data_IF_793385354701
#
_entry.id   IF_793385354701
#
_cell.length_a   1.000
_cell.length_b   1.000
_cell.length_c   1.000
_cell.angle_alpha   90.00
_cell.angle_beta   90.00
_cell.angle_gamma   90.00
#
_symmetry.space_group_name_H-M   'P 1'
#
loop_
_entity.id
_entity.type
_entity.pdbx_description
1 polymer ?
#
# COMPACT_ATOMS: atom_id res chain seq x y z
N UNK A 1 -23.33 -26.76 -33.39
CA UNK A 1 -24.70 -27.68 -33.40
C UNK A 1 -25.26 -27.69 -35.07
N UNK A 2 -25.31 -26.53 -35.74
CA UNK A 2 -26.14 -26.47 -37.02
C UNK A 2 -25.01 -27.26 -37.82
N UNK A 3 -23.78 -26.99 -38.02
CA UNK A 3 -22.96 -27.77 -39.24
C UNK A 3 -22.59 -29.59 -38.70
N UNK A 4 -22.76 -29.48 -37.57
CA UNK A 4 -22.71 -31.28 -36.61
C UNK A 4 -24.12 -31.91 -37.65
N UNK A 5 -25.57 -31.28 -37.77
CA UNK A 5 -26.74 -31.50 -38.21
C UNK A 5 -26.22 -31.55 -39.82
N UNK A 6 -25.84 -30.93 -40.16
CA UNK A 6 -26.12 -30.40 -41.62
C UNK A 6 -24.87 -31.72 -41.91
N UNK A 7 -23.79 -32.25 -41.26
CA UNK A 7 -22.48 -33.00 -42.11
C UNK A 7 -23.44 -34.69 -41.63
N UNK A 8 -24.50 -34.57 -40.62
CA UNK A 8 -25.02 -36.03 -40.46
C UNK A 8 -26.31 -36.33 -41.69
N UNK A 9 -26.97 -34.95 -41.93
CA UNK A 9 -28.25 -35.07 -42.70
C UNK A 9 -27.75 -34.97 -44.02
N UNK A 10 -26.46 -34.32 -44.85
CA UNK A 10 -26.32 -34.24 -45.71
C UNK A 10 -26.49 -35.48 -46.96
N UNK A 11 -25.41 -36.12 -46.13
CA UNK A 11 -25.03 -37.79 -47.01
C UNK A 11 -26.21 -38.36 -47.23
N UNK A 12 -27.31 -37.88 -46.06
CA UNK A 12 -28.98 -38.96 -46.44
C UNK A 12 -29.10 -38.47 -47.44
N UNK A 13 -29.19 -37.06 -47.52
CA UNK A 13 -30.40 -36.17 -48.85
C UNK A 13 -29.24 -36.46 -50.22
N UNK A 14 -28.04 -36.95 -50.12
CA UNK A 14 -27.24 -37.32 -50.93
C UNK A 14 -27.47 -38.51 -51.85
N UNK A 15 -27.55 -39.48 -50.81
CA UNK A 15 -28.18 -40.52 -51.15
C UNK A 15 -29.12 -41.00 -52.02
N UNK A 16 -30.14 -40.62 -51.97
CA UNK A 16 -31.58 -40.56 -52.42
C UNK A 16 -31.77 -40.08 -53.98
N UNK A 17 -30.76 -38.38 -53.78
CA UNK A 17 -30.48 -37.98 -55.30
C UNK A 17 -29.63 -38.82 -56.13
N UNK A 18 -28.33 -38.94 -55.39
CA UNK A 18 -27.22 -39.47 -56.34
C UNK A 18 -26.44 -40.77 -56.13
N UNK A 19 -27.21 -41.52 -55.51
CA UNK A 19 -26.85 -43.02 -54.90
C UNK A 19 -25.91 -43.04 -53.98
N UNK A 20 -25.77 -44.26 -53.89
CA UNK A 20 -24.53 -44.79 -52.45
C UNK A 20 -23.24 -44.32 -52.84
N UNK A 21 -22.27 -44.49 -53.61
CA UNK A 21 -21.08 -43.90 -53.75
C UNK A 21 -20.96 -42.15 -53.59
N UNK A 22 -21.49 -41.33 -53.86
CA UNK A 22 -21.73 -39.72 -53.65
C UNK A 22 -22.09 -40.17 -52.37
N UNK A 23 -22.88 -40.64 -51.64
CA UNK A 23 -22.99 -40.28 -50.53
C UNK A 23 -21.96 -40.77 -49.23
N UNK A 24 -21.31 -42.25 -49.65
CA UNK A 24 -20.34 -42.66 -48.71
C UNK A 24 -19.11 -41.43 -48.88
N UNK A 25 -18.71 -40.77 -50.27
CA UNK A 25 -17.90 -39.84 -50.48
C UNK A 25 -18.14 -38.19 -49.89
N UNK A 26 -19.21 -38.31 -49.71
CA UNK A 26 -19.85 -37.08 -48.71
C UNK A 26 -19.99 -36.99 -47.43
N UNK A 27 -19.99 -38.10 -46.93
CA UNK A 27 -19.88 -38.69 -45.44
C UNK A 27 -18.66 -38.53 -44.97
N UNK A 28 -17.18 -39.47 -45.78
CA UNK A 28 -16.22 -39.41 -45.76
C UNK A 28 -15.38 -37.86 -45.65
N UNK A 29 -16.00 -36.76 -46.37
CA UNK A 29 -15.78 -35.47 -47.14
C UNK A 29 -16.41 -34.23 -45.61
N UNK A 30 -17.37 -35.31 -45.36
CA UNK A 30 -18.43 -34.26 -44.03
C UNK A 30 -17.26 -34.49 -42.86
N UNK A 31 -17.08 -35.79 -42.20
CA UNK A 31 -16.21 -35.71 -41.63
C UNK A 31 -14.66 -35.26 -41.25
N UNK A 32 -14.19 -35.23 -42.29
CA UNK A 32 -12.69 -34.99 -42.42
C UNK A 32 -13.07 -33.06 -42.03
N UNK A 33 -13.75 -32.49 -42.60
CA UNK A 33 -13.90 -31.33 -42.52
C UNK A 33 -14.53 -30.71 -40.92
N UNK A 34 -15.17 -31.88 -40.29
CA UNK A 34 -15.45 -31.57 -39.34
C UNK A 34 -14.12 -31.92 -37.78
N UNK A 35 -13.43 -32.91 -38.52
CA UNK A 35 -12.14 -33.29 -37.42
C UNK A 35 -11.24 -31.77 -37.84
N UNK A 36 -10.97 -31.05 -39.13
CA UNK A 36 -10.24 -30.65 -39.03
C UNK A 36 -10.85 -28.94 -38.69
N UNK A 37 -12.53 -28.64 -38.84
CA UNK A 37 -12.96 -27.76 -38.00
C UNK A 37 -12.69 -27.52 -36.42
N UNK A 38 -12.76 -28.81 -35.90
CA UNK A 38 -12.33 -29.13 -34.56
C UNK A 38 -11.02 -28.53 -34.31
N UNK A 39 -10.75 -28.96 -34.74
CA UNK A 39 -8.78 -28.75 -34.79
C UNK A 39 -8.34 -27.33 -34.68
N UNK A 40 -9.10 -26.99 -35.49
CA UNK A 40 -9.00 -25.18 -36.11
C UNK A 40 -9.29 -24.22 -35.17
N UNK A 41 -10.44 -24.82 -34.23
CA UNK A 41 -11.43 -23.81 -33.20
C UNK A 41 -9.91 -24.43 -32.31
N UNK A 42 -9.64 -25.39 -31.77
CA UNK A 42 -8.62 -25.67 -30.80
C UNK A 42 -7.61 -24.70 -30.95
N UNK A 43 -6.91 -24.94 -32.08
CA UNK A 43 -5.51 -24.58 -32.45
C UNK A 43 -5.86 -22.79 -32.25
N UNK A 44 -7.31 -22.56 -32.57
CA UNK A 44 -7.31 -20.50 -32.68
C UNK A 44 -7.25 -20.50 -31.04
N UNK A 45 -8.40 -21.31 -30.41
CA UNK A 45 -8.76 -21.13 -29.02
C UNK A 45 -6.78 -20.86 -28.34
N UNK A 46 -5.70 -21.69 -28.27
CA UNK A 46 -4.48 -21.74 -27.96
C UNK A 46 -3.71 -20.46 -28.47
N UNK A 47 -3.92 -20.24 -29.75
CA UNK A 47 -3.34 -19.02 -30.20
C UNK A 47 -3.59 -17.64 -29.77
N UNK A 48 -5.31 -17.80 -29.75
CA UNK A 48 -5.53 -16.48 -29.25
C UNK A 48 -4.94 -16.05 -27.28
N UNK A 49 -4.94 -17.38 -26.85
CA UNK A 49 -5.12 -17.31 -25.50
C UNK A 49 -2.88 -16.96 -24.99
N UNK A 50 -2.20 -16.97 -26.15
CA UNK A 50 -1.32 -16.51 -25.79
C UNK A 50 -0.55 -15.27 -26.45
N UNK A 51 -1.21 -14.84 -27.71
CA UNK A 51 -0.94 -13.71 -28.65
C UNK A 51 -1.49 -12.16 -28.05
N UNK A 52 -2.49 -12.09 -27.31
CA UNK A 52 -3.45 -11.18 -27.13
C UNK A 52 -3.75 -10.73 -26.17
N UNK A 53 -2.89 -10.49 -25.11
CA UNK A 53 -3.64 -10.42 -23.85
C UNK A 53 -3.83 -8.82 -23.93
N UNK A 54 -4.69 -8.20 -23.86
CA UNK A 54 -5.20 -6.40 -24.04
C UNK A 54 -4.46 -6.99 -22.23
N UNK A 55 -3.32 -6.18 -22.60
CA UNK A 55 -2.89 -5.66 -21.18
C UNK A 55 -3.69 -4.30 -20.79
N UNK A 56 -4.70 -5.17 -19.72
CA UNK A 56 -5.70 -3.78 -19.36
C UNK A 56 -4.56 -3.20 -18.48
N UNK A 57 -4.34 -1.81 -18.21
CA UNK A 57 -3.94 -1.08 -16.70
C UNK A 57 -4.43 -1.45 -15.66
N UNK A 58 -3.25 -2.05 -14.98
CA UNK A 58 -3.52 -2.22 -13.76
C UNK A 58 -3.80 -0.78 -12.50
N UNK A 59 -5.07 -0.69 -12.00
CA UNK A 59 -5.30 0.45 -11.02
C UNK A 59 -4.69 0.11 -9.88
N UNK A 60 -3.60 0.93 -9.25
CA UNK A 60 -2.66 0.87 -8.15
C UNK A 60 -3.02 1.28 -6.99
N UNK A 61 -3.98 2.48 -7.50
CA UNK A 61 -4.46 3.60 -6.28
C UNK A 61 -6.17 3.65 -6.78
N UNK A 62 -6.94 3.37 -5.81
CA UNK A 62 -8.38 4.12 -6.15
C UNK A 62 -8.59 5.02 -4.99
N UNK A 63 -8.54 6.27 -4.64
CA UNK A 63 -9.25 7.13 -4.16
C UNK A 63 -10.34 7.92 -4.53
N UNK A 64 -11.52 7.39 -5.45
CA UNK A 64 -12.50 8.37 -5.86
C UNK A 64 -13.69 7.97 -5.39
N UNK A 65 -13.51 7.15 -4.05
CA UNK A 65 -14.38 6.96 -3.54
C UNK A 65 -14.56 7.89 -2.24
N UNK A 66 -13.29 8.68 -1.94
CA UNK A 66 -12.93 9.61 -0.76
C UNK A 66 -12.78 10.71 -0.69
N UNK A 67 -14.32 11.75 -0.41
CA UNK A 67 -13.90 12.93 -0.13
C UNK A 67 -12.60 13.82 0.68
N UNK A 68 -12.02 12.95 0.94
CA UNK A 68 -11.11 13.48 1.98
C UNK A 68 -9.33 12.70 1.35
N UNK A 69 -8.77 14.13 1.56
CA UNK A 69 -7.50 13.89 1.28
C UNK A 69 -6.90 12.47 2.19
N UNK A 70 -5.94 11.75 1.71
CA UNK A 70 -5.37 10.42 2.48
C UNK A 70 -4.34 10.76 3.36
N UNK A 71 -4.94 9.93 4.73
CA UNK A 71 -3.92 10.07 5.65
C UNK A 71 -3.32 8.92 5.74
N UNK A 72 -1.80 8.88 5.89
CA UNK A 72 -1.27 7.41 5.73
C UNK A 72 -0.46 7.48 6.91
N UNK A 73 -0.77 6.39 7.83
CA UNK A 73 0.40 5.75 9.17
C UNK A 73 1.53 5.14 8.80
N UNK A 74 2.74 5.48 8.54
CA UNK A 74 3.58 4.49 8.12
C UNK A 74 4.38 4.63 9.53
N UNK A 75 4.19 4.20 10.62
CA UNK A 75 5.09 4.14 11.86
C UNK A 75 5.30 2.95 11.89
N UNK A 76 6.68 2.27 11.94
CA UNK A 76 7.69 1.06 12.41
C UNK A 76 6.90 0.53 11.00
N UNK A 77 6.85 1.03 9.79
CA UNK A 77 7.27 0.26 8.19
C UNK A 77 8.40 -0.06 8.13
N UNK A 78 8.19 -1.13 7.55
CA UNK A 78 9.72 -1.95 6.68
C UNK A 78 9.69 -1.22 5.48
N UNK A 79 10.79 -1.49 4.87
CA UNK A 79 10.75 -1.06 3.50
C UNK A 79 9.71 -1.34 2.49
N UNK A 80 9.42 -2.80 2.55
CA UNK A 80 8.48 -2.68 1.17
C UNK A 80 6.97 -2.56 1.54
N UNK A 81 6.52 -2.20 2.80
CA UNK A 81 5.32 -1.69 3.34
C UNK A 81 5.25 -0.07 2.83
N UNK A 82 6.56 0.49 3.05
CA UNK A 82 6.57 2.07 2.82
C UNK A 82 7.11 2.35 1.54
N UNK A 83 7.41 1.65 0.68
CA UNK A 83 7.92 1.70 -1.00
C UNK A 83 7.68 1.02 -1.67
N UNK A 84 6.49 0.21 -1.48
CA UNK A 84 6.02 -0.96 -2.84
C UNK A 84 7.00 -2.24 -2.12
N UNK A 85 6.11 -2.61 -3.05
CA UNK A 85 6.82 -4.40 -3.47
C UNK A 85 6.45 -5.22 -4.35
N UNK A 86 7.09 -6.21 -4.73
CA UNK A 86 6.64 -7.40 -5.74
C UNK A 86 6.15 -8.39 -5.30
N UNK A 87 4.83 -8.91 -4.93
CA UNK A 87 4.71 -10.18 -4.65
C UNK A 87 5.37 -11.18 -5.33
N UNK A 88 6.09 -12.26 -4.20
CA UNK A 88 6.57 -13.54 -4.79
C UNK A 88 5.94 -14.08 -5.21
N UNK A 89 6.23 -14.98 -6.27
CA UNK A 89 5.57 -15.92 -7.04
C UNK A 89 5.87 -17.54 -6.86
N UNK A 90 5.13 -17.55 -5.72
CA UNK A 90 5.38 -18.95 -4.72
C UNK A 90 5.49 -20.34 -6.07
N UNK A 91 5.15 -20.50 -7.41
CA UNK A 91 5.14 -21.27 -8.27
C UNK A 91 6.75 -21.32 -8.66
N UNK A 92 7.41 -20.59 -8.93
CA UNK A 92 8.16 -20.14 -9.65
C UNK A 92 8.43 -20.35 -11.03
N UNK A 93 7.34 -20.39 -11.68
CA UNK A 93 7.08 -21.02 -13.06
C UNK A 93 7.60 -20.78 -13.79
N UNK A 94 8.41 -19.86 -13.90
CA UNK A 94 9.62 -19.41 -15.34
C UNK A 94 8.63 -18.68 -16.03
N UNK A 95 7.95 -17.71 -16.13
CA UNK A 95 7.14 -17.21 -16.69
C UNK A 95 5.46 -17.70 -17.44
N UNK A 96 5.09 -18.69 -16.77
CA UNK A 96 3.65 -19.53 -16.69
C UNK A 96 3.40 -18.77 -15.37
N UNK A 97 3.18 -18.35 -14.76
CA UNK A 97 2.30 -17.51 -13.63
C UNK A 97 1.83 -16.34 -14.02
N UNK A 98 1.69 -15.68 -12.36
CA UNK A 98 0.83 -14.85 -12.71
C UNK A 98 2.10 -13.26 -12.90
N UNK A 99 1.55 -12.69 -14.37
CA UNK A 99 2.93 -11.72 -14.52
C UNK A 99 3.01 -10.53 -13.58
N UNK A 100 4.60 -10.08 -13.60
CA UNK A 100 4.81 -9.64 -12.81
C UNK A 100 4.22 -7.87 -12.63
N UNK A 101 3.38 -7.37 -13.56
CA UNK A 101 3.02 -6.64 -13.38
C UNK A 101 1.82 -6.42 -12.38
N UNK A 102 0.72 -7.73 -12.31
CA UNK A 102 -0.14 -7.94 -11.87
C UNK A 102 0.04 -8.17 -10.17
N UNK A 103 1.52 -8.66 -9.46
CA UNK A 103 1.97 -8.48 -8.17
C UNK A 103 2.09 -7.40 -7.79
N UNK A 104 2.13 -5.91 -8.41
CA UNK A 104 2.90 -5.21 -7.87
C UNK A 104 2.07 -4.54 -6.85
N UNK A 105 2.75 -4.64 -5.56
CA UNK A 105 1.70 -3.65 -4.34
C UNK A 105 2.01 -2.14 -4.20
N UNK A 106 1.53 -1.19 -4.21
CA UNK A 106 1.84 0.06 -4.08
C UNK A 106 2.28 0.53 -2.72
N UNK A 107 3.57 0.95 -2.52
CA UNK A 107 3.69 1.15 -0.66
C UNK A 107 2.92 2.22 -0.10
N UNK A 108 2.80 2.50 0.98
CA UNK A 108 2.79 3.95 1.92
C UNK A 108 2.71 4.98 1.32
N UNK A 109 4.02 5.57 0.77
CA UNK A 109 4.21 6.64 -0.31
C UNK A 109 3.44 6.99 -0.83
N UNK A 110 3.23 5.89 -2.15
CA UNK A 110 1.95 5.83 -3.05
C UNK A 110 0.55 6.18 -2.89
N UNK A 111 0.16 5.32 -1.95
CA UNK A 111 -0.89 5.73 -0.95
C UNK A 111 -1.46 6.92 -0.51
N UNK A 112 -0.33 7.78 -0.03
CA UNK A 112 -0.53 9.05 0.56
C UNK A 112 -0.70 10.01 -0.46
N UNK A 113 -0.36 10.01 -1.83
CA UNK A 113 -0.34 10.67 -2.81
C UNK A 113 -1.61 11.61 -3.00
N UNK A 114 -1.43 12.72 -2.45
CA UNK A 114 -2.11 13.96 -2.72
C UNK A 114 -2.83 14.00 -1.01
N UNK A 115 -2.31 13.24 -0.36
CA UNK A 115 -2.69 13.50 1.16
C UNK A 115 -0.90 13.75 1.89
N UNK A 116 -1.49 12.78 3.26
CA UNK A 116 -0.66 13.15 4.79
C UNK A 116 0.00 11.77 4.19
N UNK A 117 1.56 11.28 4.85
CA UNK A 117 2.49 10.33 5.49
C UNK A 117 2.84 10.88 6.68
N UNK A 118 1.86 10.18 7.93
CA UNK A 118 2.85 10.24 9.25
C UNK A 118 4.02 9.15 9.71
N UNK A 119 4.86 9.91 9.71
CA UNK A 119 6.01 8.46 10.72
C UNK A 119 6.15 8.82 11.43
N UNK A 120 5.82 8.41 12.84
CA UNK A 120 6.46 8.37 14.24
C UNK A 120 7.89 7.48 13.91
N UNK A 121 9.03 7.93 14.92
CA UNK A 121 10.01 7.49 15.40
C UNK A 121 10.66 7.49 13.89
N UNK A 122 10.48 8.80 12.96
CA UNK A 122 11.22 8.34 11.69
C UNK A 122 12.85 7.87 11.48
N UNK A 123 13.96 8.29 12.33
CA UNK A 123 15.09 7.71 12.52
C UNK A 123 15.16 6.25 12.64
N UNK A 124 14.06 5.87 13.12
CA UNK A 124 14.46 4.26 13.03
C UNK A 124 14.18 3.01 12.01
N UNK A 125 13.85 4.31 11.31
CA UNK A 125 13.65 3.65 9.49
C UNK A 125 15.39 3.46 8.75
N UNK A 126 15.32 2.43 8.14
CA UNK A 126 16.16 1.55 7.77
C UNK A 126 17.15 2.69 7.07
N UNK A 127 18.60 3.13 6.45
CA UNK A 127 19.19 4.13 5.99
C UNK A 127 18.79 3.99 4.82
N UNK A 128 18.76 2.83 4.17
CA UNK A 128 18.76 3.10 2.56
C UNK A 128 17.10 2.90 2.44
N UNK A 129 16.37 2.86 3.31
CA UNK A 129 14.85 3.62 3.15
C UNK A 129 14.51 5.08 3.43
N UNK A 130 15.33 5.55 4.29
CA UNK A 130 15.53 7.12 4.44
C UNK A 130 16.03 7.96 3.36
N UNK A 131 16.73 7.18 2.48
CA UNK A 131 17.60 8.02 1.08
C UNK A 131 16.07 7.68 -0.12
N UNK A 132 15.54 6.34 0.18
CA UNK A 132 14.78 6.20 -0.81
C UNK A 132 13.19 6.95 -0.65
N UNK A 133 12.73 7.32 0.46
CA UNK A 133 12.32 8.16 1.09
C UNK A 133 12.15 10.18 0.80
N UNK A 134 13.25 9.96 0.68
CA UNK A 134 14.19 11.54 0.57
C UNK A 134 13.63 11.09 -1.28
N UNK A 135 14.39 10.25 -2.09
CA UNK A 135 14.18 10.36 -3.31
C UNK A 135 12.54 10.80 -4.03
N UNK A 136 11.94 10.06 -3.23
CA UNK A 136 10.21 9.80 -3.33
C UNK A 136 9.84 11.56 -3.09
N UNK A 137 10.05 11.95 -1.98
CA UNK A 137 9.29 13.35 -1.70
C UNK A 137 10.66 14.48 -2.50
N UNK A 138 11.35 14.53 -3.49
CA UNK A 138 12.09 15.33 -4.37
C UNK A 138 11.69 14.57 -5.43
N UNK A 139 11.43 14.16 -6.41
CA UNK A 139 10.89 13.69 -7.27
C UNK A 139 9.42 12.89 -7.52
N UNK A 140 8.46 13.01 -6.42
CA UNK A 140 6.97 12.96 -6.55
C UNK A 140 6.57 11.81 -7.05
N UNK A 141 7.58 11.40 -7.41
CA UNK A 141 7.14 10.18 -8.16
C UNK A 141 8.27 8.87 -7.69
N UNK A 142 7.87 7.71 -7.69
CA UNK A 142 8.52 7.13 -6.93
C UNK A 142 8.48 5.41 -7.54
N UNK A 143 9.26 4.38 -8.42
CA UNK A 143 8.84 3.45 -8.86
C UNK A 143 8.99 2.00 -8.01
N UNK A 144 8.17 1.16 -7.85
CA UNK A 144 8.16 -0.08 -6.81
C UNK A 144 9.13 -0.77 -7.97
N UNK A 145 9.96 -1.72 -6.72
CA UNK A 145 10.93 -2.49 -7.13
C UNK A 145 10.66 -3.61 -5.98
N UNK A 146 10.55 -4.57 -6.73
CA UNK A 146 10.88 -6.11 -5.25
C UNK A 146 12.03 -6.20 -4.27
N UNK A 147 11.23 -5.76 -3.11
CA UNK A 147 12.42 -5.53 -2.18
C UNK A 147 13.11 -7.39 -1.96
N UNK A 148 12.72 -8.55 -2.27
CA UNK A 148 12.99 -9.75 -2.06
C UNK A 148 14.68 -10.46 -2.45
N UNK A 149 15.90 -10.04 -1.42
CA UNK A 149 16.84 -10.27 -1.59
C UNK A 149 16.96 -11.90 -2.11
N UNK A 150 15.86 -12.75 -2.45
CA UNK A 150 16.04 -13.88 -2.34
C UNK A 150 15.70 -14.42 -4.04
N UNK A 151 15.13 -13.67 -4.88
CA UNK A 151 15.09 -13.50 -6.39
C UNK A 151 16.30 -13.08 -7.04
N UNK A 152 17.31 -13.90 -7.37
CA UNK A 152 18.60 -13.97 -8.24
C UNK A 152 18.12 -13.57 -9.88
N UNK A 153 16.64 -13.58 -9.84
CA UNK A 153 16.43 -13.88 -11.57
C UNK A 153 15.74 -12.44 -12.00
N UNK A 154 15.16 -11.70 -11.75
CA UNK A 154 14.57 -10.58 -11.94
C UNK A 154 13.94 -9.85 -11.45
N UNK A 155 14.96 -8.44 -11.52
CA UNK A 155 14.60 -7.11 -10.85
C UNK A 155 13.14 -6.46 -11.68
N UNK A 156 12.05 -6.98 -11.07
CA UNK A 156 10.95 -6.31 -11.63
C UNK A 156 10.55 -4.49 -11.35
N UNK A 157 10.68 -3.61 -12.08
CA UNK A 157 10.93 -2.62 -11.71
C UNK A 157 9.24 -2.05 -12.09
N UNK A 158 8.69 -1.39 -11.37
CA UNK A 158 7.74 -0.20 -12.29
C UNK A 158 7.59 0.72 -12.70
N UNK A 159 7.37 1.57 -14.01
CA UNK A 159 7.40 2.76 -14.17
C UNK A 159 6.97 3.04 -13.36
N UNK A 160 7.42 4.76 -13.14
CA UNK A 160 7.34 5.79 -11.50
C UNK A 160 6.11 5.94 -11.51
N UNK A 161 5.33 5.72 -10.33
CA UNK A 161 4.39 5.88 -9.75
C UNK A 161 4.14 7.27 -8.72
N UNK A 162 3.29 8.12 -9.29
CA UNK A 162 3.00 9.38 -8.54
C UNK A 162 3.04 9.03 -6.97
N UNK A 163 3.60 9.65 -6.03
CA UNK A 163 3.77 9.87 -4.80
C UNK A 163 4.17 11.38 -4.01
N UNK A 164 3.24 12.04 -4.72
CA UNK A 164 3.23 13.81 -4.20
C UNK A 164 2.09 13.78 -2.91
N UNK A 165 3.27 13.99 -1.72
CA UNK A 165 2.43 13.58 -0.18
C UNK A 165 2.92 14.51 0.51
N UNK A 166 2.62 15.23 2.05
CA UNK A 166 3.14 16.10 2.80
C UNK A 166 3.76 15.03 3.53
N UNK A 167 4.90 15.37 4.17
CA UNK A 167 5.50 14.28 5.07
C UNK A 167 5.54 14.87 6.65
N UNK A 168 4.67 14.55 7.42
CA UNK A 168 4.84 14.89 9.08
C UNK A 168 5.24 13.72 9.90
N UNK A 169 6.85 13.87 9.92
CA UNK A 169 7.22 13.17 10.97
C UNK A 169 7.73 13.37 12.68
N UNK A 170 8.01 12.36 13.27
CA UNK A 170 8.21 12.66 14.53
C UNK A 170 9.23 11.83 15.21
N UNK A 171 9.94 12.83 16.18
CA UNK A 171 10.83 11.85 16.55
C UNK A 171 11.34 12.35 17.49
N UNK A 172 12.17 11.64 18.72
CA UNK A 172 12.74 12.33 19.56
C UNK A 172 14.67 12.92 19.41
N UNK A 173 14.87 14.31 19.99
CA UNK A 173 15.76 15.20 19.32
C UNK A 173 16.87 14.16 19.28
N UNK A 174 17.75 13.11 20.14
CA UNK A 174 18.91 12.31 20.01
C UNK A 174 19.02 10.89 18.84
N UNK A 175 17.13 10.77 18.91
CA UNK A 175 17.22 9.87 17.84
C UNK A 175 17.55 10.35 15.90
N UNK A 176 16.40 11.64 16.15
CA UNK A 176 16.55 12.15 14.48
C UNK A 176 17.96 13.26 14.65
N UNK A 177 19.50 13.21 15.63
CA UNK A 177 20.29 13.53 15.15
C UNK A 177 21.46 12.17 14.21
N UNK A 178 20.69 11.12 14.84
CA UNK A 178 21.05 9.98 13.53
C UNK A 178 20.52 9.44 12.31
N UNK A 179 19.22 10.50 12.26
CA UNK A 179 18.77 10.04 10.80
C UNK A 179 20.05 10.70 9.63
N UNK A 180 19.42 9.86 8.30
CA UNK A 180 20.27 10.21 7.60
C UNK A 180 20.44 11.81 7.15
N UNK A 181 21.76 12.43 6.80
CA UNK A 181 22.12 13.54 7.01
C UNK A 181 20.88 14.52 5.82
N UNK A 182 21.58 13.59 4.43
CA UNK A 182 20.25 13.86 3.24
C UNK A 182 19.01 14.30 3.66
N UNK A 183 18.11 13.47 4.32
CA UNK A 183 16.90 13.48 4.42
C UNK A 183 16.86 14.79 5.29
N UNK A 184 17.63 14.74 6.79
CA UNK A 184 17.59 15.55 7.13
C UNK A 184 17.61 17.17 7.03
N UNK A 185 18.55 17.66 6.30
CA UNK A 185 18.62 18.57 5.61
C UNK A 185 17.61 18.83 4.90
N UNK A 186 16.87 18.15 3.67
CA UNK A 186 16.14 18.13 3.30
C UNK A 186 14.53 18.46 4.20
N UNK A 187 14.62 18.00 5.09
CA UNK A 187 13.18 18.20 6.40
C UNK A 187 13.73 20.00 7.11
N UNK A 188 14.62 19.93 7.09
CA UNK A 188 14.90 21.49 7.60
C UNK A 188 14.85 22.66 6.12
N UNK A 189 15.63 22.36 4.97
CA UNK A 189 15.52 23.37 4.28
C UNK A 189 14.29 23.85 3.60
N UNK A 190 13.33 22.58 3.44
CA UNK A 190 11.54 22.94 3.01
C UNK A 190 10.70 22.33 3.86
N UNK A 191 10.70 22.16 4.59
CA UNK A 191 9.85 21.95 5.79
C UNK A 191 10.04 22.95 7.26
N UNK A 192 9.08 22.36 8.04
CA UNK A 192 9.48 23.26 9.76
C UNK A 192 9.35 22.23 10.63
N UNK A 193 10.67 22.31 11.70
CA UNK A 193 10.85 21.69 12.44
C UNK A 193 10.49 22.24 14.17
N UNK A 194 9.43 22.02 14.58
CA UNK A 194 8.76 21.96 15.84
C UNK A 194 9.28 21.16 17.08
N UNK A 195 10.14 22.15 17.63
CA UNK A 195 10.49 21.29 19.06
C UNK A 195 9.30 21.54 20.12
N UNK A 196 9.13 20.29 20.68
CA UNK A 196 8.03 20.25 21.78
C UNK A 196 8.59 20.32 23.01
N UNK A 197 8.30 21.42 24.19
CA UNK A 197 8.56 21.33 25.58
C UNK A 197 8.61 20.58 25.92
N UNK A 198 9.79 20.37 26.94
CA UNK A 198 9.27 19.28 28.13
C UNK A 198 8.69 19.51 29.38
N UNK A 199 8.58 21.32 29.45
CA UNK A 199 8.02 21.71 30.60
C UNK A 199 7.38 22.95 30.45
N UNK A 200 6.21 23.60 31.30
CA UNK A 200 5.86 24.48 30.81
C UNK A 200 5.97 25.41 32.36
N UNK A 201 5.35 26.74 32.12
CA UNK A 201 5.66 27.36 33.20
C UNK A 201 3.93 27.46 34.39
N UNK A 202 4.17 27.12 35.83
CA UNK A 202 3.39 26.94 36.41
C UNK A 202 2.29 28.47 36.73
N UNK A 203 2.06 28.65 35.89
CA UNK A 203 0.59 29.40 35.45
C UNK A 203 -0.76 28.96 36.14
N UNK A 204 -1.52 30.12 36.53
CA UNK A 204 -3.04 29.62 36.49
C UNK A 204 -3.84 28.73 35.66
N UNK A 205 -3.44 29.37 33.80
CA UNK A 205 -3.90 28.89 33.05
C UNK A 205 -3.14 27.62 32.73
N UNK A 206 -1.98 27.58 32.64
CA UNK A 206 -1.85 26.20 32.68
C UNK A 206 -1.93 25.15 33.67
N UNK A 207 -2.67 25.26 34.49
CA UNK A 207 -3.36 24.72 35.76
C UNK A 207 -4.43 23.92 35.54
N UNK A 208 -5.25 24.90 35.15
CA UNK A 208 -6.16 24.67 34.27
C UNK A 208 -6.13 23.81 32.91
N UNK A 209 -5.16 24.15 32.09
CA UNK A 209 -5.11 22.87 31.00
C UNK A 209 -4.59 21.79 31.49
N UNK A 210 -4.27 21.26 32.61
CA UNK A 210 -3.71 19.93 33.08
C UNK A 210 -5.33 19.50 33.86
N UNK A 211 -6.17 20.63 34.44
CA UNK A 211 -6.96 19.57 34.96
C UNK A 211 -7.84 19.62 33.66
N UNK A 212 -8.01 20.20 32.62
CA UNK A 212 -8.74 19.65 31.35
C UNK A 212 -8.18 18.51 30.58
N UNK A 213 -7.38 18.39 30.67
CA UNK A 213 -5.89 16.89 30.16
C UNK A 213 -7.06 15.82 31.37
N UNK A 214 -6.48 15.76 32.45
CA UNK A 214 -7.19 15.08 33.59
C UNK A 214 -8.22 14.50 32.91
N UNK A 215 -9.30 15.64 32.88
CA UNK A 215 -10.97 15.43 32.84
C UNK A 215 -11.23 14.51 31.31
N UNK A 216 -10.33 14.85 30.08
CA UNK A 216 -9.96 14.54 28.89
C UNK A 216 -9.50 13.03 28.70
N UNK A 217 -8.65 12.39 29.75
CA UNK A 217 -8.68 11.02 30.16
C UNK A 217 -9.31 9.97 30.92
N UNK A 218 -9.89 10.93 31.74
CA UNK A 218 -11.00 10.26 32.19
C UNK A 218 -12.32 9.83 31.77
N UNK A 219 -12.96 10.87 30.59
CA UNK A 219 -13.73 10.41 29.51
C UNK A 219 -13.61 9.35 28.81
N UNK A 220 -12.19 9.69 27.76
CA UNK A 220 -11.38 8.40 27.23
C UNK A 220 -11.45 7.00 27.71
N UNK A 221 -10.72 6.78 28.95
CA UNK A 221 -10.51 5.47 29.74
C UNK A 221 -12.01 5.25 29.88
N UNK A 222 -13.54 5.63 30.47
CA UNK A 222 -14.70 5.28 30.48
C UNK A 222 -15.07 4.42 31.56
N UNK A 223 -13.51 4.04 32.50
CA UNK A 223 -13.84 3.02 33.99
C UNK A 223 -13.64 4.01 34.80
N UNK A 224 -12.81 5.15 34.56
CA UNK A 224 -12.03 5.65 36.11
C UNK A 224 -13.59 6.79 36.18
N UNK A 225 -13.45 6.98 37.83
CA UNK A 225 -14.47 8.29 38.10
C UNK A 225 -13.70 9.08 38.21
N UNK A 226 -14.96 10.46 37.87
CA UNK A 226 -14.43 11.82 37.81
C UNK A 226 -13.40 12.25 39.16
N UNK A 227 -12.29 12.32 39.28
CA UNK A 227 -11.42 13.46 40.30
C UNK A 227 -12.06 14.79 40.49
N UNK A 228 -12.07 14.95 41.99
CA UNK A 228 -12.27 16.20 42.72
C UNK A 228 -11.31 17.10 42.38
N UNK A 229 -11.54 18.52 43.00
CA UNK A 229 -10.69 19.18 43.02
C UNK A 229 -9.54 19.22 43.79
N UNK A 230 -9.06 18.29 44.62
CA UNK A 230 -7.88 17.86 45.57
C UNK A 230 -7.24 16.64 44.95
N UNK A 231 -8.19 15.99 44.24
CA UNK A 231 -6.93 14.86 43.57
C UNK A 231 -6.59 15.91 42.30
N UNK A 232 -7.33 16.68 41.49
CA UNK A 232 -6.51 17.25 40.77
C UNK A 232 -5.32 18.27 41.22
N UNK A 233 -5.16 19.17 42.02
CA UNK A 233 -4.23 19.75 42.82
C UNK A 233 -2.80 18.97 43.02
N UNK A 234 -3.45 17.85 43.16
CA UNK A 234 -2.39 16.55 44.00
C UNK A 234 -1.78 16.35 42.68
N UNK A 235 -2.19 15.71 41.48
CA UNK A 235 -1.66 15.54 40.04
C UNK A 235 -0.75 16.82 39.79
N UNK A 236 -1.15 18.11 39.95
CA UNK A 236 -0.56 19.48 39.64
C UNK A 236 0.78 19.23 40.41
N UNK A 237 1.04 19.13 41.76
CA UNK A 237 1.91 19.69 42.88
C UNK A 237 2.82 18.18 42.38
N UNK A 238 2.46 16.90 41.99
CA UNK A 238 2.90 15.61 41.48
C UNK A 238 3.94 16.40 39.40
N UNK A 239 3.46 16.79 39.01
CA UNK A 239 3.47 17.28 37.69
C UNK A 239 4.91 18.39 38.08
N UNK A 240 4.76 19.29 39.18
CA UNK A 240 5.57 20.12 39.53
C UNK A 240 6.84 19.25 40.43
N UNK A 241 6.43 18.55 41.24
CA UNK A 241 7.55 18.02 41.61
C UNK A 241 8.41 16.99 40.46
N UNK A 242 7.86 16.81 39.28
CA UNK A 242 8.46 15.66 38.26
C UNK A 242 9.25 16.92 37.23
N UNK A 243 9.02 18.05 37.64
CA UNK A 243 10.18 19.13 36.44
C UNK A 243 10.80 19.25 37.02
N UNK A 244 11.80 19.23 36.26
CA UNK A 244 13.43 19.49 36.49
C UNK A 244 14.00 21.04 36.97
N UNK A 245 12.75 21.71 36.38
CA UNK A 245 12.98 23.28 36.67
C UNK A 245 12.51 23.72 37.75
N UNK A 246 12.30 24.55 38.80
CA UNK A 246 11.85 25.14 40.17
C UNK A 246 10.77 26.22 38.79
N UNK A 247 9.61 26.30 39.63
CA UNK A 247 8.29 27.33 38.60
C UNK A 247 7.81 26.90 37.60
N UNK A 248 8.35 25.98 37.24
CA UNK A 248 7.80 24.66 35.71
C UNK A 248 6.65 23.65 36.24
N UNK A 249 6.19 22.84 35.28
CA UNK A 249 5.08 21.80 35.64
C UNK A 249 5.52 20.95 33.90
N UNK A 250 6.02 19.50 34.68
CA UNK A 250 6.42 18.73 33.68
C UNK A 250 5.27 18.86 32.32
N UNK A 251 5.43 18.02 31.13
CA UNK A 251 4.90 17.81 30.10
C UNK A 251 4.92 16.40 29.97
N UNK A 252 5.48 15.72 30.43
CA UNK A 252 5.56 14.04 30.63
C UNK A 252 4.44 13.30 31.46
N UNK A 253 3.33 13.65 30.60
CA UNK A 253 1.81 13.29 30.74
C UNK A 253 2.10 11.95 30.71
N UNK A 254 2.06 11.36 30.22
CA UNK A 254 2.13 9.98 30.45
C UNK A 254 2.73 9.23 31.63
N UNK A 255 3.80 9.56 32.26
CA UNK A 255 4.22 10.01 33.32
C UNK A 255 3.17 10.20 34.94
N UNK A 256 2.00 10.94 34.35
CA UNK A 256 1.57 11.02 35.37
C UNK A 256 0.32 10.70 35.66
N UNK A 257 -0.33 9.37 34.12
CA UNK A 257 -1.31 9.30 34.11
C UNK A 257 -1.41 7.51 34.24
N UNK A 258 -0.27 6.92 34.79
CA UNK A 258 0.51 5.28 35.40
C UNK A 258 0.31 5.22 36.43
#
# INVERSE_FOLDING_TARGET
FILLILTLVAPWWIRKNYGDIMAAASLIGSMIFLAAFVLFINLSRRVNIKGMEVRSPKLLIDNSSTDKAPFIDGTGSHSGALLGDVLHDPLQSGGLGTPAYERLIPGMIHRANGGVLFIDEVANLNPKSQQELLTALQEKKFSITGQSERSSGAMTRSEPVPCDFVLVAAGNPETVRNMHPALRSRIRGYGYEVYMEHEIDDTEENRMHFARFVAQEVVKDAKIPHFNKEAVLKIIEEARRRSSTSGKLTLRLRELGG
#
